data_IF_611069436033
#
_entry.id   IF_611069436033
#
_cell.length_a   1.000
_cell.length_b   1.000
_cell.length_c   1.000
_cell.angle_alpha   90.00
_cell.angle_beta   90.00
_cell.angle_gamma   90.00
#
_symmetry.space_group_name_H-M   'P 1'
#
loop_
_entity.id
_entity.type
_entity.pdbx_description
1 polymer ?
#
# COMPACT_ATOMS: atom_id res chain seq x y z
N UNK A 1 47.60 3.78 -17.04
CA UNK A 1 46.21 3.41 -17.49
C UNK A 1 45.69 2.61 -16.39
N UNK A 2 46.20 1.67 -15.80
CA UNK A 2 44.94 0.72 -14.65
C UNK A 2 44.49 1.42 -13.72
N UNK A 3 45.30 2.64 -12.83
CA UNK A 3 45.37 3.59 -11.72
C UNK A 3 43.72 4.49 -12.45
N UNK A 4 43.97 5.06 -13.36
CA UNK A 4 42.94 5.79 -14.65
C UNK A 4 41.66 5.15 -14.72
N UNK A 5 41.85 3.41 -15.12
CA UNK A 5 40.45 2.76 -15.40
C UNK A 5 40.09 2.64 -13.76
N UNK A 6 40.68 2.34 -13.01
CA UNK A 6 40.30 2.07 -11.33
C UNK A 6 39.56 3.42 -10.78
N UNK A 7 40.14 4.42 -11.00
CA UNK A 7 39.59 5.64 -10.79
C UNK A 7 38.01 5.87 -11.21
N UNK A 8 38.11 6.22 -12.84
CA UNK A 8 37.39 5.87 -13.32
C UNK A 8 35.74 5.15 -13.07
N UNK A 9 36.09 3.91 -12.79
CA UNK A 9 35.11 2.81 -12.13
C UNK A 9 34.98 3.23 -11.10
N UNK A 10 35.63 3.75 -10.06
CA UNK A 10 35.02 4.53 -8.59
C UNK A 10 34.21 5.87 -8.74
N UNK A 11 34.53 6.28 -9.39
CA UNK A 11 33.74 7.67 -9.45
C UNK A 11 32.14 7.05 -10.36
N UNK A 12 32.22 6.71 -11.30
CA UNK A 12 30.36 5.70 -11.79
C UNK A 12 30.13 5.03 -10.64
N UNK A 13 30.58 4.20 -10.18
CA UNK A 13 29.60 3.18 -8.64
C UNK A 13 29.32 4.67 -7.89
N UNK A 14 30.16 5.23 -7.38
CA UNK A 14 29.80 6.79 -6.36
C UNK A 14 28.82 7.35 -6.93
N UNK A 15 28.60 7.56 -8.15
CA UNK A 15 27.43 8.47 -8.98
C UNK A 15 26.34 7.15 -8.79
N UNK A 16 26.23 6.38 -9.39
CA UNK A 16 25.31 4.94 -9.61
C UNK A 16 24.64 4.94 -8.15
N UNK A 17 25.25 4.76 -6.92
CA UNK A 17 24.70 4.94 -5.24
C UNK A 17 24.47 6.21 -5.15
N UNK A 18 24.80 7.54 -5.51
CA UNK A 18 24.08 8.80 -4.61
C UNK A 18 22.61 8.72 -5.89
N UNK A 19 22.46 8.51 -6.88
CA UNK A 19 21.47 7.85 -7.46
C UNK A 19 20.46 7.27 -7.44
N UNK A 20 20.81 5.68 -6.85
CA UNK A 20 19.93 5.25 -6.30
C UNK A 20 19.95 5.15 -4.98
N UNK A 21 20.72 6.16 -3.87
CA UNK A 21 20.15 7.01 -2.91
C UNK A 21 18.72 7.82 -2.75
N UNK A 22 19.27 8.53 -4.22
CA UNK A 22 18.11 9.38 -4.32
C UNK A 22 16.67 8.81 -4.34
N UNK A 23 17.12 7.79 -5.27
CA UNK A 23 15.97 7.20 -5.73
C UNK A 23 15.01 6.34 -4.30
N UNK A 24 16.01 5.86 -3.45
CA UNK A 24 15.33 4.98 -2.79
C UNK A 24 14.91 5.92 -1.50
N UNK A 25 15.78 7.13 -1.48
CA UNK A 25 14.65 8.30 -0.41
C UNK A 25 13.04 8.46 -1.37
N UNK A 26 12.93 8.75 -2.56
CA UNK A 26 11.49 9.14 -3.15
C UNK A 26 10.80 8.19 -2.97
N UNK A 27 11.21 6.60 -3.22
CA UNK A 27 10.67 6.17 -3.20
C UNK A 27 10.20 5.33 -1.47
N UNK A 28 11.46 5.86 -0.88
CA UNK A 28 10.58 5.72 0.63
C UNK A 28 9.83 6.65 1.19
N UNK A 29 9.54 7.78 0.73
CA UNK A 29 8.73 9.51 0.78
C UNK A 29 7.76 8.37 0.32
N UNK A 30 7.43 8.14 -1.07
CA UNK A 30 6.03 7.54 -1.82
C UNK A 30 5.29 7.05 -1.00
N UNK A 31 5.92 5.31 -0.57
CA UNK A 31 5.74 4.28 0.41
C UNK A 31 5.07 4.49 1.85
N UNK A 32 6.13 5.85 2.13
CA UNK A 32 5.18 6.80 3.27
C UNK A 32 3.41 7.05 3.21
N UNK A 33 3.54 7.57 1.93
CA UNK A 33 2.12 8.43 1.70
C UNK A 33 1.47 7.60 1.18
N UNK A 34 1.74 6.05 0.77
CA UNK A 34 0.42 5.14 0.13
C UNK A 34 -0.03 4.65 1.37
N UNK A 35 1.08 3.90 2.47
CA UNK A 35 0.89 3.59 3.94
C UNK A 35 -0.12 4.64 5.04
N UNK A 36 -0.23 6.02 4.43
CA UNK A 36 -1.52 6.78 4.95
C UNK A 36 -2.44 6.62 4.49
N UNK A 37 -2.49 6.24 3.24
CA UNK A 37 -3.67 6.24 2.40
C UNK A 37 -4.49 5.14 2.47
N UNK A 38 -3.59 3.93 2.48
CA UNK A 38 -3.96 2.31 3.05
C UNK A 38 -5.07 2.69 4.31
N UNK A 39 -4.45 3.21 5.61
CA UNK A 39 -4.79 3.38 7.07
C UNK A 39 -6.33 4.16 6.69
N UNK A 40 -5.75 5.36 6.07
CA UNK A 40 -7.00 6.21 5.57
C UNK A 40 -8.47 5.59 4.98
N UNK A 41 -8.29 4.33 3.95
CA UNK A 41 -9.06 3.73 3.55
C UNK A 41 -9.82 2.70 4.04
N UNK A 42 -8.76 2.18 5.18
CA UNK A 42 -9.60 1.52 6.02
C UNK A 42 -10.81 1.96 7.03
N UNK A 43 -10.08 2.84 7.59
CA UNK A 43 -10.87 3.73 8.46
C UNK A 43 -11.81 4.59 8.20
N UNK A 44 -12.07 4.71 6.95
CA UNK A 44 -13.70 4.80 6.21
C UNK A 44 -14.25 3.86 6.02
N UNK A 45 -14.06 3.43 5.56
CA UNK A 45 -14.98 1.51 5.36
C UNK A 45 -15.42 1.29 6.73
N UNK A 46 -14.32 1.20 7.82
CA UNK A 46 -14.95 0.60 9.32
C UNK A 46 -15.77 2.01 9.64
N UNK A 47 -16.05 3.40 9.41
CA UNK A 47 -16.90 4.29 9.58
C UNK A 47 -18.31 4.23 9.13
N UNK A 48 -18.11 3.83 8.02
CA UNK A 48 -19.12 3.10 6.87
C UNK A 48 -20.22 2.28 7.49
N UNK A 49 -19.92 0.69 8.29
CA UNK A 49 -20.53 0.41 8.43
C UNK A 49 -20.58 0.17 10.14
N UNK A 50 -19.99 1.28 10.73
CA UNK A 50 -20.70 1.92 11.99
C UNK A 50 -21.99 2.23 12.11
N UNK A 51 -22.13 3.38 11.22
CA UNK A 51 -22.81 4.38 10.64
C UNK A 51 -24.33 3.05 10.21
N UNK A 52 -23.97 2.92 9.09
CA UNK A 52 -24.82 1.79 8.50
C UNK A 52 -25.62 0.63 10.05
N UNK A 53 -24.61 0.00 10.63
CA UNK A 53 -25.13 -0.76 12.16
C UNK A 53 -25.75 0.54 13.18
N UNK A 54 -25.53 1.22 13.43
CA UNK A 54 -26.26 2.53 14.01
C UNK A 54 -27.68 2.76 13.78
N UNK A 55 -27.99 2.98 12.35
CA UNK A 55 -29.33 3.37 11.42
C UNK A 55 -29.87 2.10 11.95
N UNK A 56 -29.37 1.21 11.57
CA UNK A 56 -30.25 -0.06 11.85
C UNK A 56 -30.69 -0.52 13.11
N UNK A 57 -29.98 -0.56 14.03
CA UNK A 57 -30.07 -0.34 15.58
C UNK A 57 -31.55 0.94 15.76
N UNK A 58 -31.30 1.60 15.67
CA UNK A 58 -32.12 2.73 15.65
C UNK A 58 -33.76 2.09 14.69
N UNK A 59 -33.38 2.15 14.04
CA UNK A 59 -35.09 1.42 13.12
C UNK A 59 -35.39 0.27 13.88
N UNK A 60 -35.09 -0.94 14.49
CA UNK A 60 -34.91 -1.75 15.46
C UNK A 60 -35.61 -1.11 16.56
N UNK A 61 -35.22 -0.47 17.37
CA UNK A 61 -35.78 0.59 18.45
C UNK A 61 -36.83 0.60 17.81
N UNK A 62 -37.17 1.47 16.84
CA UNK A 62 -38.41 2.36 16.48
C UNK A 62 -39.39 1.02 16.37
N UNK A 63 -39.05 -0.11 15.86
CA UNK A 63 -39.84 -1.14 15.38
C UNK A 63 -40.51 -1.71 16.78
N UNK A 64 -39.55 -1.88 18.13
CA UNK A 64 -39.91 -2.24 19.23
C UNK A 64 -40.56 -1.71 19.85
N UNK A 65 -40.15 -0.33 19.90
CA UNK A 65 -41.13 0.69 20.54
C UNK A 65 -42.70 0.90 19.93
N UNK A 66 -42.72 0.52 19.10
CA UNK A 66 -44.14 1.08 18.58
C UNK A 66 -45.11 -0.76 18.76
N UNK A 67 -44.59 -1.80 19.13
CA UNK A 67 -45.02 -2.96 19.44
C UNK A 67 -46.07 -3.18 20.26
N UNK A 68 -46.88 -1.67 20.70
CA UNK A 68 -47.83 -1.84 21.71
C UNK A 68 -48.82 -1.07 21.07
N UNK A 69 -48.64 -0.08 19.44
CA UNK A 69 -49.64 0.44 19.15
C UNK A 69 -49.45 0.08 17.50
N UNK A 70 -50.70 -0.38 17.09
CA UNK A 70 -50.82 -0.70 15.52
C UNK A 70 -50.67 0.51 14.92
N UNK A 71 -49.37 0.49 14.04
CA UNK A 71 -48.60 1.14 13.24
C UNK A 71 -49.53 0.79 11.91
N UNK A 72 -50.26 1.74 11.07
CA UNK A 72 -50.37 1.61 9.82
C UNK A 72 -49.11 1.54 8.75
N UNK A 73 -47.96 1.69 9.13
CA UNK A 73 -46.96 1.12 8.54
C UNK A 73 -46.02 0.19 8.55
N UNK A 74 -46.00 -0.69 9.20
CA UNK A 74 -45.43 -2.05 10.36
C UNK A 74 -44.95 -2.88 9.10
N UNK A 75 -45.61 -3.16 8.07
CA UNK A 75 -45.23 -3.93 6.96
C UNK A 75 -44.23 -3.09 5.64
N UNK A 76 -43.68 -1.51 6.15
CA UNK A 76 -43.40 -0.57 5.61
C UNK A 76 -41.68 -0.97 6.23
N UNK A 77 -41.73 -0.64 7.42
CA UNK A 77 -40.65 -0.93 8.60
C UNK A 77 -39.78 -2.06 8.58
N UNK A 78 -40.81 -3.14 8.89
CA UNK A 78 -40.34 -4.70 8.11
C UNK A 78 -39.45 -4.62 7.14
N UNK A 79 -39.62 -4.38 6.27
CA UNK A 79 -39.25 -4.52 5.13
C UNK A 79 -37.96 -3.18 5.05
N UNK A 80 -37.99 -2.20 5.65
CA UNK A 80 -37.01 -1.50 5.64
C UNK A 80 -35.71 -1.89 6.30
N UNK A 81 -36.10 -2.04 7.74
CA UNK A 81 -34.86 -3.20 8.55
C UNK A 81 -34.33 -4.19 7.54
N UNK A 82 -34.89 -5.33 6.53
CA UNK A 82 -34.67 -6.32 5.80
C UNK A 82 -33.75 -5.68 5.13
N UNK A 83 -34.11 -4.65 4.03
CA UNK A 83 -33.15 -3.90 3.22
C UNK A 83 -31.81 -3.15 3.92
N UNK A 84 -31.80 -2.48 5.04
CA UNK A 84 -30.49 -2.41 5.51
C UNK A 84 -29.86 -3.40 6.71
N UNK A 85 -30.31 -4.86 6.89
CA UNK A 85 -30.13 -5.66 7.06
C UNK A 85 -29.03 -6.11 5.76
N UNK A 86 -29.76 -6.30 4.75
CA UNK A 86 -28.70 -6.77 3.50
C UNK A 86 -27.96 -5.70 3.00
N UNK A 87 -27.76 -4.33 2.93
CA UNK A 87 -27.12 -3.38 2.98
C UNK A 87 -25.53 -3.50 3.84
N UNK A 88 -25.73 -3.83 5.27
CA UNK A 88 -24.74 -3.93 6.14
C UNK A 88 -24.68 -4.86 6.28
N UNK A 89 -24.84 -6.35 5.48
CA UNK A 89 -24.31 -7.00 5.15
C UNK A 89 -23.19 -7.39 3.90
N UNK A 90 -23.34 -6.84 2.78
CA UNK A 90 -22.80 -6.16 1.70
C UNK A 90 -21.34 -4.63 2.16
N UNK A 91 -21.86 -4.24 3.36
CA UNK A 91 -20.78 -3.05 3.58
C UNK A 91 -19.74 -3.68 4.50
N UNK A 92 -20.39 -4.32 5.21
CA UNK A 92 -19.32 -5.79 6.16
C UNK A 92 -18.35 -6.31 5.01
N UNK A 93 -19.09 -6.87 3.99
CA UNK A 93 -18.04 -8.05 3.45
C UNK A 93 -17.17 -7.54 2.59
N UNK A 94 -17.55 -5.73 2.41
CA UNK A 94 -16.38 -4.77 1.82
C UNK A 94 -15.74 -4.09 2.60
N UNK A 95 -15.73 -4.16 3.74
CA UNK A 95 -14.87 -3.74 4.69
C UNK A 95 -13.80 -4.92 5.03
N UNK A 96 -14.69 -6.26 5.15
CA UNK A 96 -13.64 -7.23 5.31
C UNK A 96 -12.52 -7.29 4.22
N UNK A 97 -12.82 -7.46 3.19
CA UNK A 97 -11.87 -7.10 1.70
C UNK A 97 -11.15 -6.50 1.55
N UNK A 98 -11.42 -4.84 2.02
CA UNK A 98 -10.37 -3.76 1.90
C UNK A 98 -9.40 -4.15 2.84
N UNK A 99 -9.75 -4.39 4.10
CA UNK A 99 -8.94 -4.74 5.38
C UNK A 99 -7.40 -5.81 4.94
N UNK A 100 -8.10 -7.36 4.21
CA UNK A 100 -7.08 -7.71 3.43
C UNK A 100 -6.61 -7.49 2.43
N UNK A 101 -7.02 -6.71 1.25
CA UNK A 101 -5.99 -6.14 0.55
C UNK A 101 -5.42 -5.25 0.79
N UNK A 102 -5.68 -3.93 1.82
CA UNK A 102 -4.70 -2.90 2.88
C UNK A 102 -3.42 -4.05 3.28
N UNK A 103 -3.83 -5.21 3.85
CA UNK A 103 -2.81 -6.22 4.64
C UNK A 103 -1.90 -6.62 4.12
N UNK A 104 -2.49 -7.01 2.69
CA UNK A 104 -1.55 -7.41 1.50
C UNK A 104 -0.58 -6.13 0.93
N UNK A 105 -1.12 -5.10 0.96
CA UNK A 105 -0.30 -3.84 -0.20
C UNK A 105 0.57 -3.45 1.04
N UNK A 106 0.51 -3.62 2.46
CA UNK A 106 1.33 -3.49 3.72
C UNK A 106 2.62 -3.79 3.45
N UNK A 107 2.36 -5.29 2.93
CA UNK A 107 3.20 -6.34 2.91
C UNK A 107 3.93 -6.04 1.93
N UNK A 108 3.23 -5.77 0.86
CA UNK A 108 4.57 -5.98 -0.63
C UNK A 108 4.88 -4.68 0.05
N UNK A 109 4.58 -3.52 0.48
CA UNK A 109 5.32 -2.38 0.01
C UNK A 109 6.77 -2.41 1.21
N UNK A 110 6.24 -3.20 2.63
CA UNK A 110 7.21 -3.83 3.13
C UNK A 110 8.69 -3.89 2.56
N UNK A 111 8.35 -5.06 2.11
CA UNK A 111 9.23 -5.89 0.56
C UNK A 111 9.84 -5.25 0.03
N UNK A 112 9.00 -4.05 -0.34
CA UNK A 112 9.59 -3.23 -1.16
C UNK A 112 10.95 -2.01 -1.24
N UNK A 113 10.54 -1.89 0.66
CA UNK A 113 11.46 -1.15 1.50
C UNK A 113 12.42 -1.33 1.34
N UNK A 114 12.35 -2.78 1.70
CA UNK A 114 13.69 -3.84 1.98
C UNK A 114 14.95 -4.03 0.87
N UNK A 115 13.94 -4.36 0.01
CA UNK A 115 14.82 -4.17 -1.04
C UNK A 115 15.84 -3.27 -1.46
N UNK A 116 14.92 -2.25 -1.28
CA UNK A 116 15.39 -0.90 -2.02
C UNK A 116 16.67 -0.48 -1.17
N UNK A 117 16.69 -0.73 0.43
CA UNK A 117 17.83 -0.47 1.11
C UNK A 117 18.73 -1.56 0.56
N UNK A 118 18.74 -2.97 0.38
CA UNK A 118 19.72 -3.89 0.02
C UNK A 118 20.53 -3.34 -0.72
N UNK A 119 19.97 -2.83 -2.63
CA UNK A 119 20.50 -2.25 -3.32
C UNK A 119 21.40 -1.12 -3.19
N UNK A 120 21.36 -0.02 -2.43
CA UNK A 120 21.81 0.97 -1.74
C UNK A 120 23.13 0.07 -1.10
N UNK A 121 22.82 -0.90 -0.22
CA UNK A 121 24.25 -1.63 0.88
C UNK A 121 24.77 -2.33 -0.47
N UNK A 122 24.67 -2.64 -1.35
CA UNK A 122 25.56 -3.61 -2.38
C UNK A 122 26.31 -2.59 -2.81
N UNK A 123 26.02 -1.52 -2.77
CA UNK A 123 26.61 -0.44 -4.51
C UNK A 123 27.64 0.07 -3.33
N UNK A 124 27.29 0.02 -1.56
CA UNK A 124 28.18 1.11 -0.73
C UNK A 124 29.20 -0.08 -0.75
N UNK A 125 28.35 -1.82 -0.11
CA UNK A 125 29.95 -2.75 0.17
C UNK A 125 30.98 -2.71 -1.53
N UNK A 126 30.53 -2.45 -2.57
CA UNK A 126 31.22 -2.23 -3.65
C UNK A 126 32.00 -1.39 -3.80
N UNK A 127 31.75 0.18 -3.55
CA UNK A 127 32.86 1.08 -3.51
C UNK A 127 33.48 0.82 -2.26
N UNK A 128 33.18 0.15 -1.24
CA UNK A 128 34.38 -0.22 -0.10
C UNK A 128 35.12 -0.85 -0.34
N UNK A 129 34.79 -1.94 -0.81
CA UNK A 129 35.89 -2.88 -1.45
C UNK A 129 36.73 -2.41 -2.59
N UNK A 130 36.23 -1.47 -3.33
CA UNK A 130 37.35 -0.54 -4.11
C UNK A 130 38.58 0.55 -3.67
N UNK A 131 37.82 0.67 -2.80
CA UNK A 131 38.39 1.55 -1.78
C UNK A 131 39.80 0.92 -0.93
N UNK A 132 39.44 -0.54 -0.11
CA UNK A 132 40.47 -1.06 0.67
C UNK A 132 41.42 -1.70 -0.15
N UNK A 133 41.58 -1.86 -1.63
CA UNK A 133 42.34 -2.28 -2.10
C UNK A 133 42.46 -3.15 -3.62
N UNK A 134 42.46 -2.14 -4.48
CA UNK A 134 43.55 -2.49 -5.86
C UNK A 134 42.90 -3.60 -6.81
N UNK A 135 42.39 -2.83 -7.93
CA UNK A 135 42.27 -2.87 -9.19
C UNK A 135 42.20 -4.65 -9.88
N UNK A 136 41.48 -5.49 -9.24
CA UNK A 136 41.91 -6.65 -9.42
C UNK A 136 40.40 -7.92 -9.10
N UNK A 137 39.57 -7.28 -8.77
CA UNK A 137 38.68 -8.15 -8.88
C UNK A 137 37.15 -7.60 -10.70
N UNK A 138 36.79 -9.31 -11.68
CA UNK A 138 36.03 -8.89 -12.42
C UNK A 138 34.54 -8.60 -11.38
N UNK A 139 34.46 -7.16 -11.18
CA UNK A 139 33.12 -6.56 -10.72
C UNK A 139 32.28 -6.21 -11.89
N UNK A 140 31.99 -7.64 -12.81
CA UNK A 140 30.75 -7.59 -13.74
C UNK A 140 29.71 -6.77 -12.76
N UNK A 141 28.98 -5.81 -13.07
CA UNK A 141 27.84 -5.32 -12.31
C UNK A 141 26.95 -6.54 -12.59
N UNK A 142 26.61 -6.80 -11.33
CA UNK A 142 25.43 -8.43 -11.41
C UNK A 142 24.59 -7.95 -12.37
N UNK A 143 24.46 -9.20 -13.69
CA UNK A 143 23.93 -8.56 -14.64
C UNK A 143 22.21 -9.18 -14.63
N UNK A 144 21.79 -8.36 -13.29
CA UNK A 144 20.71 -8.58 -12.75
C UNK A 144 20.20 -6.99 -11.97
N UNK A 145 20.86 -6.51 -12.24
CA UNK A 145 20.89 -4.53 -11.96
C UNK A 145 20.38 -3.89 -12.64
N UNK A 146 19.77 -4.16 -14.21
CA UNK A 146 19.30 -3.94 -14.96
C UNK A 146 17.89 -3.66 -15.20
N UNK A 147 17.75 -5.21 -14.24
CA UNK A 147 16.32 -5.42 -13.72
C UNK A 147 15.44 -5.06 -12.28
N UNK A 148 16.45 -4.91 -11.30
CA UNK A 148 16.07 -4.44 -9.35
C UNK A 148 15.24 -2.72 -9.62
N UNK A 149 16.16 -1.85 -10.27
CA UNK A 149 15.42 -0.26 -10.28
C UNK A 149 13.98 -0.54 -11.05
N UNK A 150 14.17 -0.73 -12.11
CA UNK A 150 13.06 -0.93 -13.03
C UNK A 150 11.88 -1.77 -12.35
N UNK A 151 12.11 -3.20 -11.50
CA UNK A 151 11.69 -3.71 -10.82
C UNK A 151 10.75 -3.22 -9.48
N UNK A 152 11.67 -2.42 -8.93
CA UNK A 152 10.78 -1.58 -7.82
C UNK A 152 10.10 -0.49 -7.79
N UNK A 153 10.62 0.51 -8.78
CA UNK A 153 9.84 1.33 -9.86
C UNK A 153 8.74 1.11 -10.45
N UNK A 154 8.52 -0.47 -11.22
CA UNK A 154 7.34 -0.95 -11.42
C UNK A 154 6.54 -1.18 -10.39
N UNK A 155 7.02 -2.27 -9.37
CA UNK A 155 6.20 -2.46 -8.33
C UNK A 155 5.47 -1.31 -7.42
N UNK A 156 6.21 -0.16 -7.01
CA UNK A 156 5.50 0.96 -6.77
C UNK A 156 4.51 1.50 -7.83
N UNK A 157 4.73 1.27 -8.29
CA UNK A 157 3.69 2.02 -9.89
C UNK A 157 2.20 1.15 -9.52
N UNK A 158 2.48 -0.02 -9.53
CA UNK A 158 1.61 -1.56 -9.61
C UNK A 158 0.75 -1.19 -7.87
N UNK A 159 1.20 -0.99 -6.78
CA UNK A 159 0.85 -0.23 -5.13
C UNK A 159 0.02 0.95 -5.45
N UNK A 160 0.63 1.93 -6.31
CA UNK A 160 -0.20 3.38 -6.52
C UNK A 160 -1.55 3.14 -7.61
N UNK A 161 -1.35 2.25 -8.48
CA UNK A 161 -2.86 1.26 -9.82
C UNK A 161 -3.77 0.89 -8.52
N UNK A 162 -3.36 -0.05 -7.51
CA UNK A 162 -3.86 -1.10 -6.55
C UNK A 162 -4.60 -0.28 -5.52
N UNK A 163 -4.49 1.18 -5.34
CA UNK A 163 -4.43 1.56 -3.84
C UNK A 163 -5.52 2.52 -4.33
N UNK A 164 -5.43 3.15 -5.73
CA UNK A 164 -5.75 3.86 -6.62
C UNK A 164 -7.79 3.19 -6.67
N UNK A 165 -7.65 1.63 -6.83
CA UNK A 165 -8.59 0.98 -7.16
C UNK A 165 -9.24 1.00 -6.45
N UNK A 166 -8.91 0.51 -4.87
CA UNK A 166 -9.36 0.36 -3.86
C UNK A 166 -10.09 1.49 -3.33
N UNK A 167 -9.60 2.42 -3.36
CA UNK A 167 -10.24 3.99 -3.64
C UNK A 167 -11.34 4.04 -4.21
N UNK A 168 -11.50 3.71 -5.69
CA UNK A 168 -12.44 3.83 -6.33
C UNK A 168 -13.97 3.42 -5.81
N UNK A 169 -13.61 1.99 -5.23
CA UNK A 169 -14.27 0.90 -5.14
C UNK A 169 -15.20 1.44 -3.77
N UNK A 170 -14.55 2.05 -2.97
CA UNK A 170 -14.70 2.90 -1.86
C UNK A 170 -15.96 4.58 -2.21
N UNK A 171 -15.16 5.05 -2.76
CA UNK A 171 -15.88 6.10 -3.21
C UNK A 171 -16.94 6.32 -4.55
N UNK A 172 -16.81 4.95 -5.03
CA UNK A 172 -18.10 5.07 -6.63
C UNK A 172 -19.41 4.40 -5.89
N UNK A 173 -19.53 4.73 -4.64
CA UNK A 173 -21.38 3.83 -4.54
C UNK A 173 -22.28 4.75 -3.82
N UNK A 174 -21.59 6.23 -3.81
CA UNK A 174 -22.45 7.11 -3.04
C UNK A 174 -23.87 7.99 -3.42
#
# INVERSE_FOLDING_TARGET
TMVRLANENAQQLADERDAAKVEACDAAELIEDLKAEIEATRELAAQDELALRDELEELRRQCAGSSGAALPDGPGLEREVGRLTQELAIASDRAARAEDEAEDLRAELEATQELSRQDVAVLEEQLDELRRGGGGANASPPSWEEDADEVQSRRVKELEEQVAGLLEVIDGQA
#
